data_IF_997080312887
#
_entry.id   IF_997080312887
#
_cell.length_a   1.000
_cell.length_b   1.000
_cell.length_c   1.000
_cell.angle_alpha   90.00
_cell.angle_beta   90.00
_cell.angle_gamma   90.00
#
_symmetry.space_group_name_H-M   'P 1'
#
loop_
_entity.id
_entity.type
_entity.pdbx_description
1 polymer ?
#
# COMPACT_ATOMS: atom_id res chain seq x y z
N UNK A 1 9.77 -17.15 -0.99
CA UNK A 1 9.42 -16.02 -0.26
C UNK A 1 8.51 -15.31 0.39
N UNK A 2 8.53 -14.60 1.71
CA UNK A 2 7.07 -13.70 1.90
C UNK A 2 7.17 -12.31 0.81
N UNK A 3 6.49 -11.75 0.16
CA UNK A 3 6.53 -10.75 -0.30
C UNK A 3 5.59 -9.76 0.73
N UNK A 4 5.71 -9.29 1.87
CA UNK A 4 5.28 -8.11 2.33
C UNK A 4 5.28 -6.53 1.81
N UNK A 5 4.70 -6.07 2.03
CA UNK A 5 4.49 -4.42 2.35
C UNK A 5 3.89 -4.00 3.63
N UNK A 6 5.25 -2.98 4.43
CA UNK A 6 4.80 -2.52 5.35
C UNK A 6 4.51 -0.84 4.85
N UNK A 7 3.51 0.06 5.55
CA UNK A 7 2.64 0.88 5.39
C UNK A 7 3.18 1.68 6.67
N UNK A 8 3.67 2.37 7.00
CA UNK A 8 4.37 3.50 8.16
C UNK A 8 3.70 4.72 8.21
N UNK A 9 3.04 5.50 8.73
CA UNK A 9 2.56 7.12 8.81
C UNK A 9 3.13 7.18 10.51
N UNK A 10 3.68 8.76 10.31
CA UNK A 10 4.70 9.36 11.30
C UNK A 10 3.59 10.75 11.69
N UNK A 11 2.58 10.75 10.84
CA UNK A 11 1.94 12.43 10.77
C UNK A 11 0.47 12.21 11.43
N UNK A 12 -0.74 11.29 10.61
CA UNK A 12 -1.61 10.76 10.79
C UNK A 12 -2.04 9.19 10.56
N UNK A 13 -3.38 8.79 11.32
CA UNK A 13 -3.78 7.05 10.84
C UNK A 13 -3.51 7.70 9.41
N UNK A 14 -3.32 6.15 8.98
CA UNK A 14 -3.93 5.75 7.47
C UNK A 14 -5.39 5.22 7.93
N UNK A 15 -6.32 6.09 6.21
CA UNK A 15 -7.14 5.70 6.46
C UNK A 15 -7.10 4.84 5.71
N UNK A 16 -6.85 4.73 4.16
CA UNK A 16 -7.00 3.80 3.09
C UNK A 16 -5.44 3.32 2.01
N UNK A 17 -5.55 1.77 1.72
CA UNK A 17 -3.76 2.22 1.23
C UNK A 17 -4.48 1.25 -0.29
N UNK A 18 -4.29 1.87 -1.05
CA UNK A 18 -4.43 0.77 -2.61
C UNK A 18 -3.49 0.61 -3.28
N UNK A 19 -3.10 -0.66 -3.62
CA UNK A 19 -1.88 -1.39 -4.71
C UNK A 19 -2.55 -1.21 -6.14
N UNK A 20 -1.87 -0.63 -6.90
CA UNK A 20 -2.36 -0.98 -8.37
C UNK A 20 -1.20 -1.94 -8.96
N UNK A 21 -1.06 -2.29 -10.19
CA UNK A 21 0.29 -2.03 -11.30
C UNK A 21 0.09 -1.23 -12.07
N UNK A 22 1.33 -1.31 -12.99
CA UNK A 22 2.29 -0.52 -13.66
C UNK A 22 0.71 0.40 -14.55
N UNK A 23 0.23 -0.69 -15.34
CA UNK A 23 -0.69 -0.42 -16.17
C UNK A 23 -2.60 0.41 -15.59
N UNK A 24 -2.23 1.04 -14.00
CA UNK A 24 -2.89 1.12 -13.51
C UNK A 24 -4.28 0.30 -12.74
N UNK A 25 -4.75 -1.07 -13.38
CA UNK A 25 -5.34 -1.70 -12.84
C UNK A 25 -4.83 -2.34 -10.83
N UNK A 26 -6.03 -1.88 -10.25
CA UNK A 26 -6.44 -1.97 -9.25
C UNK A 26 -6.07 -3.69 -8.42
N UNK A 27 -5.37 -3.80 -7.91
CA UNK A 27 -4.85 -5.04 -7.29
C UNK A 27 -5.05 -5.60 -5.63
N UNK A 28 -5.52 -4.50 -4.80
CA UNK A 28 -5.59 -4.48 -4.02
C UNK A 28 -6.01 -3.48 -3.20
N UNK A 29 -6.89 -3.49 -2.52
CA UNK A 29 -7.40 -2.13 -1.28
C UNK A 29 -7.75 -2.33 -0.05
N UNK A 30 -7.31 -1.89 1.49
CA UNK A 30 -7.71 -1.87 2.40
C UNK A 30 -7.99 -0.60 2.74
N UNK A 31 -9.44 -0.29 3.28
CA UNK A 31 -9.82 0.71 4.12
C UNK A 31 -10.09 0.67 5.69
N UNK A 32 -10.04 1.73 5.80
CA UNK A 32 -10.43 1.79 7.61
C UNK A 32 -9.07 1.31 8.70
N UNK A 33 -8.31 1.71 8.19
CA UNK A 33 -7.33 1.12 9.10
C UNK A 33 -6.73 1.58 9.85
N UNK A 34 -7.17 3.04 9.90
CA UNK A 34 -7.02 3.55 11.55
C UNK A 34 -6.16 3.47 12.31
N UNK A 35 -4.95 3.40 11.77
CA UNK A 35 -3.56 3.13 12.60
C UNK A 35 -2.50 3.40 11.41
N UNK A 36 -1.65 3.72 12.70
CA UNK A 36 -0.49 4.32 12.08
C UNK A 36 0.89 3.21 11.48
N UNK A 37 0.15 1.85 11.03
CA UNK A 37 1.33 1.39 10.52
C UNK A 37 0.00 0.15 9.97
N UNK A 38 0.29 -0.53 8.52
CA UNK A 38 -0.13 -1.27 8.05
C UNK A 38 0.64 -2.15 7.71
N UNK A 39 0.52 -3.64 8.17
CA UNK A 39 1.59 -5.12 7.05
C UNK A 39 0.31 -5.80 6.36
N UNK A 40 0.91 -5.58 5.13
CA UNK A 40 0.20 -6.78 3.96
C UNK A 40 1.29 -7.59 3.78
N UNK A 41 0.60 -8.78 4.22
CA UNK A 41 1.23 -10.36 3.96
C UNK A 41 1.04 -11.18 2.70
N UNK A 42 1.76 -11.91 2.37
CA UNK A 42 1.23 -12.68 1.44
C UNK A 42 0.88 -12.71 0.46
N UNK A 43 1.59 -11.12 -0.42
CA UNK A 43 1.44 -10.99 -1.65
C UNK A 43 1.53 -12.19 -2.92
N UNK A 44 0.57 -12.34 -3.92
CA UNK A 44 0.97 -13.51 -4.46
C UNK A 44 1.49 -13.13 -6.16
N UNK A 45 2.24 -12.37 -5.81
CA UNK A 45 3.23 -11.00 -6.43
C UNK A 45 4.57 -11.44 -7.28
N UNK A 46 4.91 -12.67 -8.03
CA UNK A 46 6.41 -13.05 -8.72
C UNK A 46 7.10 -12.19 -8.74
N UNK A 47 7.27 -11.14 -9.70
CA UNK A 47 7.95 -10.44 -10.25
C UNK A 47 7.44 -9.42 -11.05
N UNK A 48 7.17 -8.27 -10.64
CA UNK A 48 6.15 -6.87 -10.91
C UNK A 48 6.72 -5.93 -10.07
N UNK A 49 6.44 -4.25 -10.82
CA UNK A 49 6.39 -2.86 -9.88
C UNK A 49 4.94 -3.00 -10.09
N UNK A 50 4.73 -2.43 -8.59
CA UNK A 50 3.50 -1.72 -8.22
C UNK A 50 3.70 -0.21 -7.77
N UNK A 51 2.20 -0.29 -7.61
CA UNK A 51 2.52 1.33 -7.14
C UNK A 51 1.18 1.54 -5.85
N UNK A 52 2.21 1.83 -4.78
CA UNK A 52 0.86 1.58 -3.22
C UNK A 52 0.70 3.29 -2.87
N UNK A 53 -0.69 3.24 -3.31
CA UNK A 53 -1.33 4.69 -2.70
C UNK A 53 -1.74 4.47 -1.68
N UNK A 54 -1.20 6.11 -0.55
CA UNK A 54 -1.50 5.66 0.95
C UNK A 54 -2.40 7.19 0.73
N UNK A 55 -3.47 6.97 1.43
CA UNK A 55 -4.65 8.60 2.08
C UNK A 55 -4.38 8.24 3.20
N UNK A 56 -4.51 9.30 3.96
CA UNK A 56 -4.59 9.49 5.13
C UNK A 56 -5.49 9.92 6.26
N UNK A 57 -6.25 10.20 6.84
CA UNK A 57 -7.61 10.50 7.56
C UNK A 57 -7.39 12.14 7.60
N UNK A 58 -6.37 13.20 7.81
CA UNK A 58 -6.42 14.58 6.99
C UNK A 58 -6.40 14.59 5.79
N UNK A 59 -6.83 13.45 4.75
CA UNK A 59 -6.55 13.44 3.36
C UNK A 59 -5.61 13.99 2.47
N UNK A 60 -4.45 13.85 3.71
CA UNK A 60 -3.11 13.58 2.69
C UNK A 60 -2.99 11.76 1.47
N UNK A 61 -2.20 12.57 0.50
CA UNK A 61 -1.79 11.41 -0.19
C UNK A 61 -0.57 11.33 -0.63
N UNK A 62 -0.27 10.08 -0.70
CA UNK A 62 0.91 9.88 -1.46
C UNK A 62 1.23 8.48 -2.08
N UNK A 63 1.97 7.95 -3.32
CA UNK A 63 1.62 6.89 -3.90
C UNK A 63 3.12 7.08 -3.98
N UNK A 64 3.68 5.63 -3.76
CA UNK A 64 5.12 5.01 -3.82
C UNK A 64 5.22 3.65 -4.79
N UNK A 65 6.36 3.92 -5.18
CA UNK A 65 6.84 2.74 -6.21
C UNK A 65 7.47 1.58 -5.61
N UNK A 66 7.00 0.43 -5.93
CA UNK A 66 7.70 -0.75 -5.07
C UNK A 66 7.73 -1.89 -6.24
N UNK A 67 9.21 -2.16 -6.13
CA UNK A 67 9.60 -3.57 -7.32
C UNK A 67 9.97 -4.34 -6.03
N UNK A 68 8.78 -5.79 -6.87
CA UNK A 68 9.39 -7.49 -6.05
C UNK A 68 9.85 -7.93 -7.08
N UNK A 69 11.12 -8.25 -7.43
CA UNK A 69 12.25 -9.33 -7.41
C UNK A 69 11.71 -10.70 -7.29
#
# INVERSE_FOLDING_TARGET
>A
QNKNITVNSTVENIEKVFIYDITGKQLYQKEDVNNLQLLIENLPFAHQVLLVKVVLDNGYQTTKKVVFK
#
